data_IF_525919014545
#
_entry.id   IF_525919014545
#
_cell.length_a   1.000
_cell.length_b   1.000
_cell.length_c   1.000
_cell.angle_alpha   90.00
_cell.angle_beta   90.00
_cell.angle_gamma   90.00
#
_symmetry.space_group_name_H-M   'P 1'
#
loop_
_entity.id
_entity.type
_entity.pdbx_description
1 polymer ?
#
# COMPACT_ATOMS: atom_id res chain seq x y z
N UNK A 1 27.14 4.55 -6.78
CA UNK A 1 26.26 3.09 -6.43
C UNK A 1 26.63 2.21 -5.21
N UNK A 2 27.95 2.00 -4.99
CA UNK A 2 28.50 1.43 -3.53
C UNK A 2 27.96 2.12 -2.01
N UNK A 3 27.52 3.57 -2.31
CA UNK A 3 27.39 4.75 -1.02
C UNK A 3 25.69 4.58 -0.96
N UNK A 4 24.99 4.54 -1.90
CA UNK A 4 23.91 4.11 -1.58
C UNK A 4 23.47 3.04 -0.87
N UNK A 5 24.26 1.85 -1.45
CA UNK A 5 24.09 0.61 -0.46
C UNK A 5 24.62 0.43 0.61
N UNK A 6 25.49 1.49 0.89
CA UNK A 6 26.64 1.58 2.58
C UNK A 6 25.25 2.29 3.37
N UNK A 7 24.47 3.17 2.71
CA UNK A 7 23.41 3.78 3.58
C UNK A 7 22.27 3.11 4.05
N UNK A 8 21.65 2.21 2.80
CA UNK A 8 20.88 1.28 2.88
C UNK A 8 20.61 0.10 3.61
N UNK A 9 22.35 -0.26 3.96
CA UNK A 9 22.41 -1.37 5.44
C UNK A 9 22.21 -0.64 6.90
N UNK A 10 23.32 0.73 6.68
CA UNK A 10 23.04 1.11 8.00
C UNK A 10 22.07 1.73 8.55
N UNK A 11 20.90 2.60 7.62
CA UNK A 11 19.61 2.56 8.40
C UNK A 11 19.07 1.21 8.65
N UNK A 12 18.95 0.02 7.87
CA UNK A 12 17.90 -0.82 7.88
C UNK A 12 18.73 -1.36 10.03
N UNK A 13 20.10 -1.23 9.73
CA UNK A 13 20.75 -1.93 10.76
C UNK A 13 20.33 -1.19 11.79
N UNK A 14 20.57 -0.09 11.83
CA UNK A 14 19.93 0.83 13.22
C UNK A 14 18.36 1.23 13.64
N UNK A 15 17.72 1.07 12.66
CA UNK A 15 15.77 0.54 13.16
C UNK A 15 15.94 -0.74 13.82
N UNK A 16 16.65 -2.52 12.87
CA UNK A 16 16.41 -3.30 13.52
C UNK A 16 16.81 -3.36 14.35
N UNK A 17 17.95 -3.01 15.18
CA UNK A 17 18.93 -3.06 16.49
C UNK A 17 17.72 -2.36 18.04
N UNK A 18 16.38 -1.84 17.04
CA UNK A 18 15.82 -1.65 18.18
C UNK A 18 14.91 -2.65 18.97
N UNK A 19 14.79 -2.72 20.72
CA UNK A 19 14.34 -4.13 21.11
C UNK A 19 12.91 -4.29 20.55
N UNK A 20 12.71 -5.66 19.97
CA UNK A 20 11.40 -6.02 19.49
C UNK A 20 10.39 -6.49 20.44
N UNK A 21 8.78 -5.41 20.18
CA UNK A 21 7.94 -5.81 21.33
C UNK A 21 6.61 -6.27 20.15
N UNK A 22 6.69 -7.70 20.13
CA UNK A 22 5.00 -7.89 19.77
C UNK A 22 4.03 -7.84 20.48
N UNK A 23 3.22 -6.56 20.05
CA UNK A 23 2.35 -6.14 21.05
C UNK A 23 0.96 -6.14 19.68
N UNK A 24 0.00 -6.13 20.37
CA UNK A 24 -1.53 -5.91 19.59
C UNK A 24 -1.39 -4.60 18.84
N UNK A 25 -0.91 -3.23 19.38
CA UNK A 25 -0.76 -2.18 18.65
C UNK A 25 -0.13 -2.73 17.38
N UNK A 26 0.92 -3.31 17.56
CA UNK A 26 2.05 -3.16 16.41
C UNK A 26 1.21 -4.28 14.79
N UNK A 27 0.40 -5.35 15.95
CA UNK A 27 -0.33 -5.95 15.34
C UNK A 27 -1.46 -5.56 13.97
N UNK A 28 -2.33 -4.73 14.53
CA UNK A 28 -2.81 -3.20 14.06
C UNK A 28 -2.46 -2.30 13.31
N UNK A 29 -1.42 -1.81 13.48
CA UNK A 29 -0.23 -0.90 12.32
C UNK A 29 -0.06 -1.93 11.42
N UNK A 30 0.62 -2.85 11.16
CA UNK A 30 1.17 -3.97 10.35
C UNK A 30 -0.69 -4.28 9.07
N UNK A 31 -1.50 -4.47 10.15
CA UNK A 31 -2.89 -4.82 9.08
C UNK A 31 -3.39 -3.88 8.40
N UNK A 32 -3.66 -2.37 9.27
CA UNK A 32 -3.36 -0.67 8.29
C UNK A 32 -2.94 -0.96 7.07
N UNK A 33 -1.65 -1.38 7.13
CA UNK A 33 -0.88 -1.40 5.60
C UNK A 33 -1.35 -2.67 4.49
N UNK A 34 -2.34 -3.68 4.96
CA UNK A 34 -2.52 -4.20 4.34
C UNK A 34 -3.60 -4.39 3.09
N UNK A 35 -3.57 -4.91 2.09
CA UNK A 35 -4.33 -5.24 0.85
C UNK A 35 -5.93 -5.37 1.58
N UNK A 36 -6.64 -6.07 2.16
CA UNK A 36 -7.87 -6.00 2.88
C UNK A 36 -8.23 -4.90 3.61
N UNK A 37 -7.24 -4.54 4.42
CA UNK A 37 -7.14 -3.15 5.13
C UNK A 37 -8.12 -1.83 4.09
N UNK A 38 -6.98 -1.98 2.83
CA UNK A 38 -7.59 -0.65 1.87
C UNK A 38 -9.05 -0.95 1.04
N UNK A 39 -9.37 -2.58 0.96
CA UNK A 39 -10.66 -3.13 0.11
C UNK A 39 -11.35 -2.74 1.43
N UNK A 40 -11.15 -2.54 2.68
CA UNK A 40 -12.22 -2.33 3.95
C UNK A 40 -12.64 -0.75 3.71
N UNK A 41 -11.41 -0.12 3.40
CA UNK A 41 -11.72 1.27 3.62
C UNK A 41 -12.77 1.86 2.14
N UNK A 42 -12.31 1.03 1.19
CA UNK A 42 -12.80 1.24 -0.04
C UNK A 42 -14.30 1.36 -0.32
N UNK A 43 -14.70 0.21 0.70
CA UNK A 43 -16.02 -0.37 0.60
C UNK A 43 -16.63 0.29 1.84
N UNK A 44 -16.32 0.70 2.49
CA UNK A 44 -16.40 1.79 3.56
C UNK A 44 -16.86 3.10 2.99
N UNK A 45 -15.67 3.84 2.22
CA UNK A 45 -15.87 4.89 1.39
C UNK A 45 -16.93 4.99 0.54
N UNK A 46 -16.95 4.03 -0.66
CA UNK A 46 -18.15 3.68 -1.47
C UNK A 46 -19.29 3.55 -0.86
N UNK A 47 -19.73 2.78 0.70
CA UNK A 47 -21.46 2.56 1.10
C UNK A 47 -21.51 3.89 1.19
N UNK A 48 -20.44 4.77 2.48
CA UNK A 48 -20.62 6.35 2.56
C UNK A 48 -21.23 7.03 1.53
N UNK A 49 -20.62 6.88 0.13
CA UNK A 49 -20.62 8.19 -0.68
C UNK A 49 -22.37 7.79 -0.80
N UNK A 50 -22.80 6.38 -0.97
CA UNK A 50 -24.48 5.99 -1.34
C UNK A 50 -25.39 6.79 -0.47
N UNK A 51 -24.67 6.21 1.20
CA UNK A 51 -26.04 6.34 2.06
C UNK A 51 -26.25 7.83 2.69
N UNK A 52 -24.88 8.83 2.38
CA UNK A 52 -25.35 10.15 2.40
C UNK A 52 -25.06 11.21 0.93
N UNK A 53 -25.70 10.42 -0.19
CA UNK A 53 -24.95 11.41 -1.07
C UNK A 53 -24.46 12.11 -1.26
N UNK A 54 -23.13 11.85 -1.08
CA UNK A 54 -22.02 12.57 -1.03
C UNK A 54 -20.82 12.33 -2.38
N UNK A 55 -21.11 13.22 -3.36
CA UNK A 55 -20.18 13.44 -4.51
C UNK A 55 -18.54 13.43 -3.97
N UNK A 56 -18.15 13.48 -2.68
CA UNK A 56 -17.05 13.33 -2.35
C UNK A 56 -16.58 11.72 -2.06
N UNK A 57 -17.21 11.52 -1.30
CA UNK A 57 -17.30 10.15 -1.01
C UNK A 57 -17.01 9.43 -1.99
N UNK A 58 -18.08 9.28 -3.15
CA UNK A 58 -18.19 8.36 -4.10
C UNK A 58 -17.42 8.75 -4.88
N UNK A 59 -16.75 9.87 -5.52
CA UNK A 59 -15.56 10.05 -6.25
C UNK A 59 -14.29 9.64 -5.79
N UNK A 60 -13.54 9.66 -4.10
CA UNK A 60 -12.79 9.18 -3.73
C UNK A 60 -13.00 7.69 -3.48
N UNK A 61 -14.11 7.07 -3.80
CA UNK A 61 -14.25 5.24 -3.76
C UNK A 61 -13.81 4.83 -5.16
N UNK A 62 -13.82 6.03 -6.48
CA UNK A 62 -13.85 5.42 -7.77
C UNK A 62 -12.34 5.96 -7.94
N UNK A 63 -11.33 6.70 -7.27
CA UNK A 63 -9.80 7.60 -6.99
C UNK A 63 -9.47 6.19 -6.50
N UNK A 64 -9.46 5.51 -5.36
CA UNK A 64 -9.33 4.18 -5.16
C UNK A 64 -9.22 3.08 -5.74
N UNK A 65 -10.43 2.76 -6.31
CA UNK A 65 -10.62 1.60 -6.81
C UNK A 65 -9.13 1.47 -8.36
N UNK A 66 -9.35 2.80 -9.00
CA UNK A 66 -8.62 3.23 -9.86
C UNK A 66 -7.13 3.00 -9.78
N UNK A 67 -6.86 4.09 -8.25
CA UNK A 67 -5.51 3.93 -8.09
C UNK A 67 -4.74 2.43 -7.64
N UNK A 68 -5.94 1.81 -6.91
CA UNK A 68 -5.30 0.66 -6.51
C UNK A 68 -5.15 -0.64 -7.56
N UNK A 69 -6.47 -0.50 -8.08
CA UNK A 69 -6.03 -1.34 -9.77
C UNK A 69 -4.14 -0.93 -10.32
N UNK A 70 -4.24 0.30 -10.65
CA UNK A 70 -3.50 0.38 -11.26
C UNK A 70 -1.75 0.03 -10.17
N UNK A 71 -2.23 0.57 -8.76
CA UNK A 71 -0.80 0.34 -8.30
C UNK A 71 -0.76 -1.44 -8.01
N UNK A 72 -2.08 -2.47 -7.78
CA UNK A 72 -1.19 -3.31 -8.47
C UNK A 72 -1.04 -4.21 -9.15
N UNK A 73 -1.29 -3.45 -10.62
CA UNK A 73 -0.54 -4.40 -11.95
C UNK A 73 1.17 -3.81 -11.17
N UNK A 74 1.63 -2.61 -11.36
CA UNK A 74 2.57 -2.44 -10.79
C UNK A 74 3.28 -3.08 -10.16
N UNK A 75 2.74 -3.63 -9.02
CA UNK A 75 3.31 -4.50 -7.44
C UNK A 75 4.10 -5.54 -8.13
N UNK A 76 2.72 -6.26 -9.26
CA UNK A 76 2.60 -7.68 -9.35
C UNK A 76 3.76 -7.91 -10.68
N UNK A 77 4.21 -7.12 -11.41
CA UNK A 77 5.40 -6.15 -12.49
C UNK A 77 6.58 -6.33 -11.88
N UNK A 78 6.41 -5.72 -10.46
CA UNK A 78 7.67 -5.82 -10.22
C UNK A 78 8.27 -6.76 -9.34
N UNK A 79 7.39 -7.57 -8.71
CA UNK A 79 7.84 -9.08 -7.72
C UNK A 79 7.92 -9.78 -9.32
N UNK A 80 7.36 -9.90 -9.92
CA UNK A 80 7.68 -10.67 -11.16
C UNK A 80 9.23 -10.73 -11.42
N UNK A 81 9.65 -9.68 -12.00
CA UNK A 81 10.93 -8.82 -12.32
C UNK A 81 11.58 -8.90 -11.96
N UNK A 82 11.65 -7.86 -10.65
CA UNK A 82 12.79 -7.95 -9.61
C UNK A 82 12.92 -8.61 -8.67
N UNK A 83 13.68 -9.74 -8.70
CA UNK A 83 13.90 -11.00 -7.97
C UNK A 83 15.26 -10.41 -6.84
N UNK A 84 14.56 -9.38 -5.61
CA UNK A 84 15.19 -8.93 -4.95
C UNK A 84 14.89 -9.77 -3.51
N UNK A 85 16.75 -10.28 -2.80
CA UNK A 85 16.16 -11.04 -1.77
C UNK A 85 15.99 -10.17 -0.72
N UNK A 86 14.86 -10.48 0.03
CA UNK A 86 14.59 -9.93 1.58
C UNK A 86 15.76 -9.58 2.08
N UNK A 87 15.64 -8.99 3.69
CA UNK A 87 17.14 -8.25 4.26
C UNK A 87 17.16 -9.91 5.35
N UNK A 88 15.69 -10.73 5.60
CA UNK A 88 16.21 -11.10 6.55
C UNK A 88 16.62 -12.78 6.14
N UNK A 89 16.40 -12.96 4.85
CA UNK A 89 17.00 -14.09 4.05
C UNK A 89 18.79 -13.72 3.59
N UNK A 90 18.95 -12.68 3.35
CA UNK A 90 20.16 -12.58 3.20
C UNK A 90 21.28 -12.77 4.04
N UNK A 91 22.18 -14.14 3.92
CA UNK A 91 23.13 -14.48 4.46
C UNK A 91 24.15 -13.48 4.07
N UNK A 92 24.66 -12.90 3.43
CA UNK A 92 25.96 -11.72 2.91
C UNK A 92 25.63 -10.72 3.96
N UNK A 93 24.37 -10.07 3.50
CA UNK A 93 24.09 -8.97 4.33
C UNK A 93 24.00 -9.22 5.98
N UNK A 94 24.33 -10.42 6.68
CA UNK A 94 24.22 -10.61 7.83
C UNK A 94 25.54 -10.50 8.62
N UNK A 95 26.26 -11.12 7.52
CA UNK A 95 27.83 -11.28 7.28
C UNK A 95 28.43 -9.70 8.03
N UNK A 96 28.26 -9.04 6.74
CA UNK A 96 28.53 -7.61 6.88
C UNK A 96 28.16 -6.55 7.60
N UNK A 97 26.85 -6.91 7.97
CA UNK A 97 26.30 -6.15 9.05
C UNK A 97 26.88 -7.09 10.43
N UNK A 98 27.20 -8.27 10.46
CA UNK A 98 27.65 -8.42 11.84
C UNK A 98 25.99 -8.66 13.25
N UNK A 99 25.16 -8.45 12.20
CA UNK A 99 23.75 -8.80 12.91
C UNK A 99 23.06 -10.22 11.88
N UNK A 100 22.07 -10.86 12.91
CA UNK A 100 21.36 -11.99 11.74
C UNK A 100 19.98 -11.08 11.96
N UNK A 101 19.59 -10.82 10.83
CA UNK A 101 17.90 -9.97 10.62
C UNK A 101 17.39 -11.72 11.03
N UNK A 102 16.32 -11.33 11.62
CA UNK A 102 15.03 -12.37 11.56
C UNK A 102 13.96 -12.24 10.77
N UNK A 103 12.90 -12.84 9.90
CA UNK A 103 11.64 -12.34 9.70
C UNK A 103 10.97 -11.82 11.23
N UNK A 104 10.42 -10.71 11.42
CA UNK A 104 8.96 -10.05 12.40
C UNK A 104 8.15 -10.25 12.09
N UNK A 105 7.48 -10.22 10.81
CA UNK A 105 6.33 -10.56 10.09
C UNK A 105 5.28 -11.35 10.63
N UNK A 106 4.40 -11.27 11.39
CA UNK A 106 3.75 -12.64 11.22
C UNK A 106 3.14 -12.92 10.40
N UNK A 107 2.79 -12.27 9.33
CA UNK A 107 1.24 -12.90 8.13
C UNK A 107 2.35 -12.83 6.66
N UNK A 108 3.48 -12.77 6.93
CA UNK A 108 4.25 -12.83 5.22
C UNK A 108 5.05 -14.60 5.48
N UNK A 109 4.65 -15.14 4.97
CA UNK A 109 5.40 -15.92 4.56
C UNK A 109 6.84 -15.96 3.92
N UNK A 110 7.53 -17.29 2.96
CA UNK A 110 8.58 -17.44 3.09
C UNK A 110 9.03 -16.93 1.36
N UNK A 111 8.55 -15.55 1.08
CA UNK A 111 8.30 -14.95 -0.26
C UNK A 111 9.70 -14.21 -0.38
N UNK A 112 10.89 -14.67 0.16
CA UNK A 112 12.23 -14.44 0.11
C UNK A 112 13.35 -13.93 -0.95
N UNK A 113 12.44 -13.83 -2.36
CA UNK A 113 13.12 -13.00 -3.22
C UNK A 113 12.35 -11.85 -3.64
N UNK A 114 11.27 -11.28 -2.89
CA UNK A 114 10.12 -10.37 -3.52
C UNK A 114 10.43 -8.73 -2.16
N UNK A 115 11.65 -8.56 -2.22
CA UNK A 115 11.60 -7.27 -1.21
C UNK A 115 11.00 -6.22 -2.10
N UNK A 116 11.53 -6.22 -3.48
CA UNK A 116 10.75 -4.83 -4.05
C UNK A 116 9.49 -5.34 -5.09
N UNK A 117 8.53 -3.93 -4.69
CA UNK A 117 8.88 -3.20 -3.46
C UNK A 117 8.06 -3.53 -2.68
N UNK A 118 7.74 -2.72 -1.21
CA UNK A 118 7.22 -2.25 -0.35
C UNK A 118 5.33 -2.49 -0.70
N UNK A 119 4.58 -3.44 -0.47
CA UNK A 119 3.30 -3.31 -0.74
C UNK A 119 2.58 -2.44 0.45
N UNK A 120 3.02 -2.90 1.46
CA UNK A 120 2.41 -2.13 2.57
C UNK A 120 2.88 -0.58 2.51
N UNK A 121 3.76 0.18 1.87
CA UNK A 121 4.34 1.44 1.80
C UNK A 121 3.51 2.02 0.86
N UNK A 122 3.53 1.03 -0.65
CA UNK A 122 2.87 1.70 -1.64
C UNK A 122 1.71 1.87 -1.62
N UNK A 123 0.71 0.91 -1.44
CA UNK A 123 -0.64 0.89 -0.95
C UNK A 123 -1.38 2.31 0.58
N UNK A 124 -0.33 2.38 1.16
CA UNK A 124 -0.87 3.09 2.39
C UNK A 124 -0.46 4.94 1.98
N UNK A 125 0.87 5.07 0.99
CA UNK A 125 0.91 6.35 0.50
C UNK A 125 0.00 6.65 -0.82
N UNK A 126 -0.48 5.77 -1.53
CA UNK A 126 -1.24 6.10 -2.51
C UNK A 126 -2.97 6.46 -1.83
N UNK A 127 -3.33 5.05 -0.82
CA UNK A 127 -4.75 5.79 -1.07
C UNK A 127 -4.71 6.97 0.45
N UNK A 128 -4.20 7.23 1.62
CA UNK A 128 -3.14 8.11 2.03
C UNK A 128 -3.33 9.81 1.80
N UNK A 129 -2.33 9.29 0.32
CA UNK A 129 -2.81 10.64 -0.87
C UNK A 129 -3.96 11.06 -1.11
N UNK A 130 -4.68 10.21 -2.03
CA UNK A 130 -6.12 9.99 -2.55
C UNK A 130 -6.74 10.54 -1.58
N UNK A 131 -6.91 10.32 -0.09
CA UNK A 131 -7.59 10.33 0.51
C UNK A 131 -7.07 11.94 1.15
N UNK A 132 -5.97 12.42 1.28
CA UNK A 132 -5.67 13.68 1.23
C UNK A 132 -6.31 14.64 0.18
N UNK A 133 -6.15 14.24 -1.04
CA UNK A 133 -5.83 15.01 -2.01
C UNK A 133 -7.89 15.61 -2.04
N UNK A 134 -8.73 14.45 -1.49
CA UNK A 134 -10.14 14.66 -1.48
C UNK A 134 -10.07 15.66 -0.30
N UNK A 135 -10.07 15.54 0.51
CA UNK A 135 -10.47 16.30 1.90
C UNK A 135 -9.08 16.98 2.45
N UNK A 136 -8.35 17.57 1.72
CA UNK A 136 -7.23 18.79 2.09
C UNK A 136 -6.81 18.60 3.41
N UNK A 137 -6.10 19.39 4.06
CA UNK A 137 -5.40 19.63 5.25
C UNK A 137 -5.82 18.87 6.61
N UNK A 138 -6.87 18.71 6.68
CA UNK A 138 -7.98 17.98 8.04
C UNK A 138 -7.22 16.55 7.89
N UNK A 139 -7.52 15.86 6.42
CA UNK A 139 -6.78 14.72 6.41
C UNK A 139 -5.58 14.42 5.91
N UNK A 140 -4.64 15.02 5.80
CA UNK A 140 -3.65 15.28 6.19
C UNK A 140 -3.07 14.99 7.74
N UNK A 141 -4.08 15.93 8.52
CA UNK A 141 -3.60 15.92 10.15
C UNK A 141 -3.98 14.13 10.34
N UNK A 142 -5.14 14.07 10.09
CA UNK A 142 -6.07 11.94 10.33
C UNK A 142 -5.10 11.24 9.92
N UNK A 143 -4.36 11.49 8.63
CA UNK A 143 -4.07 9.99 8.55
C UNK A 143 -2.49 10.29 7.56
N UNK A 144 -2.15 11.21 7.30
CA UNK A 144 -0.51 11.82 6.66
C UNK A 144 0.16 10.77 7.58
N UNK A 145 0.63 10.84 9.27
CA UNK A 145 1.33 10.21 10.16
C UNK A 145 1.14 8.58 9.48
N UNK A 146 0.42 7.73 8.97
CA UNK A 146 0.41 6.48 8.56
C UNK A 146 1.36 6.15 7.71
N UNK A 147 1.75 7.15 6.85
CA UNK A 147 2.58 7.09 5.64
C UNK A 147 4.00 6.46 6.29
N UNK A 148 4.72 7.18 7.07
CA UNK A 148 6.27 7.27 8.46
C UNK A 148 6.02 6.24 8.96
N UNK A 149 5.38 5.97 9.49
CA UNK A 149 4.93 4.63 10.12
C UNK A 149 4.85 3.38 9.76
N UNK A 150 4.12 3.43 8.66
CA UNK A 150 4.24 1.81 7.86
C UNK A 150 5.61 2.06 7.24
N UNK A 151 6.57 3.10 6.30
CA UNK A 151 7.87 2.88 6.70
C UNK A 151 9.22 2.39 7.28
N UNK A 152 8.34 3.30 8.71
CA UNK A 152 9.51 2.86 9.84
C UNK A 152 9.25 1.31 9.74
N UNK A 153 7.96 0.57 10.63
CA UNK A 153 7.30 -0.68 10.56
C UNK A 153 8.16 -1.20 9.37
N UNK A 154 7.71 -1.30 8.37
CA UNK A 154 8.63 -2.33 7.42
C UNK A 154 10.34 -2.44 7.83
N UNK A 155 10.75 -1.58 8.27
CA UNK A 155 12.82 -1.70 8.40
C UNK A 155 12.42 -2.43 9.58
N UNK A 156 11.90 -2.33 10.68
CA UNK A 156 12.04 -2.47 11.67
C UNK A 156 11.63 -4.17 12.18
N UNK A 157 10.59 -4.57 11.10
CA UNK A 157 10.06 -6.07 10.71
C UNK A 157 11.36 -6.72 10.31
N UNK A 158 12.46 -6.08 9.54
CA UNK A 158 13.58 -6.94 8.87
C UNK A 158 13.24 -7.36 7.46
N UNK A 159 11.85 -6.86 7.14
CA UNK A 159 11.19 -7.33 5.52
C UNK A 159 12.14 -6.49 4.24
N UNK A 160 12.11 -5.38 4.65
CA UNK A 160 12.55 -4.36 3.09
C UNK A 160 13.67 -3.49 3.79
N UNK A 161 14.44 -3.40 2.50
CA UNK A 161 15.25 -2.14 2.14
C UNK A 161 14.67 -0.91 2.39
N UNK A 162 15.48 0.17 3.30
CA UNK A 162 15.31 1.50 2.66
C UNK A 162 14.97 1.98 1.41
N UNK A 163 15.55 1.12 0.59
CA UNK A 163 15.30 1.84 -0.99
C UNK A 163 14.13 1.00 -1.38
N UNK A 164 13.69 -0.33 -0.68
CA UNK A 164 12.55 -0.69 -1.39
C UNK A 164 11.27 0.34 -1.14
N UNK A 165 11.48 1.19 0.40
CA UNK A 165 10.48 2.03 0.61
C UNK A 165 10.99 3.21 0.34
N UNK A 166 11.51 3.54 0.00
CA UNK A 166 11.54 4.84 -1.10
C UNK A 166 11.34 4.56 -2.74
N UNK A 167 11.52 3.43 -3.04
CA UNK A 167 10.86 3.15 -4.37
C UNK A 167 9.51 3.03 -4.75
N UNK A 168 9.03 2.61 -3.10
CA UNK A 168 7.49 2.47 -2.82
C UNK A 168 6.71 4.05 -2.81
N UNK A 169 7.49 4.82 -2.31
CA UNK A 169 7.14 6.51 -2.14
C UNK A 169 6.95 7.05 -3.64
N UNK A 170 7.92 6.90 -4.46
CA UNK A 170 8.04 7.27 -5.73
C UNK A 170 6.67 6.71 -6.51
N UNK A 171 6.70 5.54 -6.41
CA UNK A 171 5.88 4.98 -7.40
C UNK A 171 4.61 5.12 -6.80
N UNK A 172 4.42 5.14 -5.97
CA UNK A 172 2.75 5.91 -5.11
C UNK A 172 2.59 7.03 -5.82
N UNK A 173 3.64 8.19 -5.46
CA UNK A 173 3.49 9.36 -5.97
C UNK A 173 3.01 9.51 -7.82
N UNK A 174 3.76 8.79 -8.11
CA UNK A 174 3.80 8.74 -9.30
C UNK A 174 2.16 8.29 -9.47
N UNK A 175 1.54 7.30 -9.24
CA UNK A 175 0.51 6.85 -9.49
C UNK A 175 -0.57 7.41 -8.68
N UNK A 176 -0.69 8.55 -7.87
CA UNK A 176 -1.21 9.58 -7.42
C UNK A 176 -1.58 10.18 -8.38
N UNK A 177 -0.50 10.69 -9.23
CA UNK A 177 -0.48 12.16 -10.01
C UNK A 177 -1.37 11.89 -10.86
N UNK A 178 -0.98 10.72 -11.72
CA UNK A 178 -2.11 9.63 -13.16
C UNK A 178 -3.15 9.60 -12.11
N UNK A 179 -3.48 9.21 -11.46
CA UNK A 179 -4.80 8.87 -10.75
C UNK A 179 -5.80 9.91 -10.85
N UNK A 180 -5.11 11.09 -10.13
CA UNK A 180 -5.62 12.66 -10.09
C UNK A 180 -5.65 13.16 -11.84
N UNK A 181 -4.83 13.22 -12.65
CA UNK A 181 -4.68 13.57 -14.07
C UNK A 181 -5.47 12.65 -14.79
N UNK A 182 -6.42 11.68 -14.44
CA UNK A 182 -7.30 10.73 -15.57
C UNK A 182 -8.47 11.39 -14.44
N UNK A 183 -8.67 11.94 -13.24
CA UNK A 183 -9.96 11.59 -12.37
C UNK A 183 -11.01 12.71 -13.35
N UNK A 184 -10.95 13.47 -13.76
CA UNK A 184 -12.30 13.89 -14.77
C UNK A 184 -12.60 13.72 -15.86
N UNK A 185 -11.94 12.48 -16.75
CA UNK A 185 -12.67 11.96 -17.65
C UNK A 185 -13.33 10.85 -16.89
N UNK A 186 -12.68 10.42 -16.07
CA UNK A 186 -13.61 9.28 -14.78
C UNK A 186 -14.69 9.75 -14.48
N UNK A 187 -14.37 11.20 -14.29
CA UNK A 187 -15.83 11.57 -13.27
C UNK A 187 -16.93 11.69 -14.05
N UNK A 188 -16.53 12.26 -15.84
CA UNK A 188 -17.42 12.70 -16.73
C UNK A 188 -18.32 11.10 -17.32
N UNK A 189 -17.56 10.40 -17.10
CA UNK A 189 -17.57 8.31 -17.96
C UNK A 189 -18.55 8.06 -16.97
N UNK A 190 -18.79 7.95 -15.65
CA UNK A 190 -19.64 7.83 -14.31
C UNK A 190 -20.62 8.69 -14.34
N UNK A 191 -21.02 9.90 -14.49
CA UNK A 191 -22.36 10.80 -14.72
C UNK A 191 -22.71 10.18 -15.58
N UNK A 192 -22.41 9.97 -17.20
CA UNK A 192 -22.90 9.72 -17.96
C UNK A 192 -23.32 8.23 -17.67
N UNK A 193 -22.67 7.50 -16.94
CA UNK A 193 -23.70 6.14 -16.29
C UNK A 193 -24.44 5.74 -15.49
N UNK A 194 -24.57 7.63 -14.84
CA UNK A 194 -25.81 7.17 -13.53
C UNK A 194 -26.60 7.98 -14.34
N UNK A 195 -27.38 8.15 -15.60
CA UNK A 195 -28.21 8.32 -16.17
C UNK A 195 -28.87 7.09 -16.71
N UNK A 196 -28.41 6.07 -16.99
CA UNK A 196 -29.18 4.35 -16.99
C UNK A 196 -29.22 3.57 -15.82
N UNK A 197 -30.61 3.33 -15.79
CA UNK A 197 -31.41 2.71 -14.90
C UNK A 197 -30.37 1.56 -13.94
N UNK A 198 -29.75 1.10 -14.79
CA UNK A 198 -28.58 -0.24 -13.81
C UNK A 198 -27.46 0.31 -13.23
N UNK A 199 -27.26 1.24 -13.02
CA UNK A 199 -25.56 1.83 -13.21
C UNK A 199 -25.50 1.65 -11.49
N UNK A 200 -26.11 1.73 -10.30
CA UNK A 200 -25.93 1.38 -9.14
C UNK A 200 -25.88 0.04 -9.08
N UNK A 201 -26.24 -0.87 -9.80
CA UNK A 201 -25.90 -2.67 -9.60
C UNK A 201 -24.62 -2.85 -10.68
N UNK A 202 -24.48 -2.24 -11.19
CA UNK A 202 -23.09 -2.10 -12.05
C UNK A 202 -22.03 -1.75 -11.08
N UNK A 203 -22.53 -0.52 -10.54
CA UNK A 203 -21.40 0.24 -9.26
C UNK A 203 -20.79 -0.68 -8.56
N UNK A 204 -22.08 -1.42 -7.87
CA UNK A 204 -21.65 -2.37 -6.75
C UNK A 204 -21.40 -4.04 -7.16
N UNK A 205 -21.87 -3.97 -8.13
CA UNK A 205 -21.15 -5.79 -9.17
C UNK A 205 -19.50 -5.57 -8.99
N UNK A 206 -18.54 -4.15 -9.65
CA UNK A 206 -17.84 -3.54 -9.83
C UNK A 206 -16.83 -3.54 -8.33
N UNK A 207 -17.51 -3.04 -7.45
CA UNK A 207 -16.22 -3.11 -6.12
C UNK A 207 -16.60 -4.34 -5.19
N UNK A 208 -17.66 -5.19 -5.67
CA UNK A 208 -17.94 -6.76 -4.90
C UNK A 208 -16.49 -7.22 -6.02
N UNK A 209 -16.70 -7.57 -7.37
CA UNK A 209 -15.82 -7.83 -7.63
C UNK A 209 -13.87 -8.25 -7.80
N UNK A 210 -13.99 -6.37 -7.81
CA UNK A 210 -12.99 -6.19 -7.23
C UNK A 210 -11.97 -6.01 -5.65
N UNK A 211 -13.11 -6.28 -4.99
CA UNK A 211 -12.88 -6.83 -3.70
C UNK A 211 -12.37 -7.92 -3.18
N UNK A 212 -13.23 -9.07 -3.99
CA UNK A 212 -13.39 -10.79 -3.57
C UNK A 212 -11.61 -10.75 -4.32
N UNK A 213 -12.08 -10.24 -5.58
CA UNK A 213 -10.11 -10.22 -6.61
C UNK A 213 -8.60 -10.27 -5.06
N UNK A 214 -9.10 -8.82 -4.72
CA UNK A 214 -7.94 -8.45 -4.14
C UNK A 214 -7.66 -9.15 -2.78
N UNK A 215 -9.50 -9.81 -1.76
CA UNK A 215 -8.67 -10.83 -0.91
C UNK A 215 -8.26 -12.17 -1.09
N UNK A 216 -8.44 -12.64 -2.50
CA UNK A 216 -8.43 -14.03 -3.16
C UNK A 216 -6.48 -13.76 -3.16
N UNK A 217 -6.41 -12.64 -3.72
CA UNK A 217 -4.99 -12.20 -4.37
C UNK A 217 -3.95 -12.30 -2.56
N UNK A 218 -4.73 -11.72 -1.86
CA UNK A 218 -3.98 -11.51 -0.67
C UNK A 218 -3.95 -12.88 0.42
N UNK A 219 -5.04 -13.68 0.28
CA UNK A 219 -4.89 -15.01 0.95
C UNK A 219 -3.82 -15.76 -0.13
N UNK A 220 -3.46 -15.55 -1.26
CA UNK A 220 -2.19 -16.75 -2.02
C UNK A 220 -1.36 -16.14 -1.68
N UNK A 221 -0.79 -14.85 -0.60
CA UNK A 221 0.32 -14.60 -0.43
C UNK A 221 0.63 -15.10 1.35
N UNK A 222 -0.22 -15.15 1.95
CA UNK A 222 -0.02 -15.48 3.58
C UNK A 222 -0.54 -16.96 3.24
#
# INVERSE_FOLDING_TARGET
MQYFKKIDRQLLKWVYQRPFKNSFPMKALIFMGDGPFWMIVLFITALTGQLLNSESFMQLSVLLMFGLLISNIVFVFCKTYVKRMRPYANAELHHELHIQIQNRDPGHGSKELESFPSGHVLWTTLCVGLICSQFGFIAVLLFGWMIPTMMYLRLYLGVHYPSDILASLIISSINIAITLLIAPGLMECINDLKKHDGYIYGYWVFIAVFIIIGFKSWLKRV
#
